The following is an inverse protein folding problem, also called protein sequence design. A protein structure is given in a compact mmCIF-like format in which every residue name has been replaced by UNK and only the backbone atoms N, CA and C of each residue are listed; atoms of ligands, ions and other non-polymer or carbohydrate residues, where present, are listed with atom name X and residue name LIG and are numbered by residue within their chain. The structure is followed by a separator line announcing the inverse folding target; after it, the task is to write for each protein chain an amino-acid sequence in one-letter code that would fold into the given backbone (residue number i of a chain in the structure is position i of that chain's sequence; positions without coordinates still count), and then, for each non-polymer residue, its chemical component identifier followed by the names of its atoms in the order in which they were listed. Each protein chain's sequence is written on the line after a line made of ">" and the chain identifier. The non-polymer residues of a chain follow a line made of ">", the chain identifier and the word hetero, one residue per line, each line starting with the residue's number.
data_IF_245917993221
#
_entry.id   IF_245917993221
#
_cell.length_a   1.000
_cell.length_b   1.000
_cell.length_c   1.000
_cell.angle_alpha   90.00
_cell.angle_beta   90.00
_cell.angle_gamma   90.00
#
_symmetry.space_group_name_H-M   'P 1'
#
loop_
_entity.id
_entity.type
_entity.pdbx_description
1 polymer ?
#
# COMPACT_ATOMS: atom_id res chain seq x y z
N UNK A 1 -6.68 17.97 3.39
CA UNK A 1 -7.17 18.01 4.43
C UNK A 1 -5.67 17.28 6.02
N UNK A 2 -4.65 17.34 5.52
CA UNK A 2 -3.25 17.33 6.20
C UNK A 2 -3.56 16.22 7.24
N UNK A 3 -4.07 15.11 7.06
CA UNK A 3 -3.73 13.64 7.27
C UNK A 3 -1.81 13.14 7.60
N UNK A 4 -1.59 12.45 8.26
CA UNK A 4 -0.37 12.01 8.05
C UNK A 4 -0.26 10.93 8.50
N UNK A 5 0.44 9.87 7.82
CA UNK A 5 0.59 8.80 7.79
C UNK A 5 2.21 8.13 8.33
N UNK A 6 2.22 6.75 9.47
CA UNK A 6 3.20 6.26 9.16
C UNK A 6 4.17 5.78 8.30
N UNK A 7 5.24 5.21 8.66
CA UNK A 7 6.25 4.36 7.64
C UNK A 7 5.78 3.45 7.07
N UNK A 8 4.40 2.46 7.42
CA UNK A 8 3.78 1.07 7.09
C UNK A 8 2.24 2.11 6.37
N UNK A 9 2.49 2.61 5.69
CA UNK A 9 0.94 3.66 5.39
C UNK A 9 -0.26 3.77 6.21
N UNK A 10 0.14 3.75 7.89
CA UNK A 10 -1.02 3.77 8.11
C UNK A 10 -1.18 5.05 8.78
N UNK A 11 -2.70 5.54 8.74
CA UNK A 11 -3.37 6.92 9.47
C UNK A 11 -2.56 6.80 10.87
N UNK A 12 -2.43 8.52 11.19
CA UNK A 12 -2.25 8.13 12.34
C UNK A 12 -3.70 8.47 13.05
N UNK A 13 -3.96 8.40 14.78
CA UNK A 13 -5.21 8.63 15.18
C UNK A 13 -5.34 10.19 15.34
N UNK A 14 -6.44 10.20 15.32
CA UNK A 14 -7.40 11.99 15.17
C UNK A 14 -6.86 12.51 14.16
N UNK A 15 -6.76 11.92 12.47
CA UNK A 15 -6.44 12.28 11.51
C UNK A 15 -7.88 12.53 10.82
N UNK A 16 -8.29 13.11 9.96
CA UNK A 16 -9.34 12.99 9.16
C UNK A 16 -9.56 11.27 8.01
N UNK A 17 -8.67 11.22 7.77
CA UNK A 17 -8.71 10.17 6.70
C UNK A 17 -8.89 9.04 7.38
N UNK A 18 -9.83 8.20 7.09
CA UNK A 18 -10.86 7.20 7.70
C UNK A 18 -10.30 6.11 7.69
N UNK A 19 -9.12 5.89 6.41
CA UNK A 19 -8.31 4.52 6.12
C UNK A 19 -6.99 4.71 6.00
N UNK A 20 -6.04 3.92 5.97
CA UNK A 20 -4.70 3.73 5.84
C UNK A 20 -4.91 3.80 4.35
N UNK A 21 -3.59 4.02 3.76
CA UNK A 21 -3.12 3.85 2.44
C UNK A 21 -3.55 2.62 1.58
N UNK A 22 -4.42 2.30 0.81
CA UNK A 22 -4.67 1.37 -0.45
C UNK A 22 -2.98 0.24 -0.69
N UNK A 23 -3.16 -0.85 -0.34
CA UNK A 23 -1.71 -1.60 -0.93
C UNK A 23 -2.34 -2.32 -2.21
N UNK A 24 -1.82 -1.71 -3.16
CA UNK A 24 -2.44 -2.44 -4.73
C UNK A 24 -1.95 -3.92 -4.58
N UNK A 25 -2.82 -4.94 -5.58
CA UNK A 25 -1.85 -5.98 -6.27
C UNK A 25 -0.69 -5.74 -6.53
N UNK A 26 0.25 -6.36 -6.17
CA UNK A 26 1.77 -6.52 -6.33
C UNK A 26 2.00 -7.62 -6.29
N UNK A 27 3.23 -8.13 -6.82
CA UNK A 27 4.43 -9.06 -6.92
C UNK A 27 5.60 -8.97 -7.37
N UNK A 28 6.55 -9.95 -7.10
CA UNK A 28 8.26 -9.25 -7.54
C UNK A 28 8.57 -10.13 -8.98
N UNK A 29 8.81 -9.81 -9.62
CA UNK A 29 9.17 -10.48 -11.14
C UNK A 29 10.29 -11.10 -11.02
N UNK A 30 10.78 -10.68 -10.15
CA UNK A 30 13.25 -10.96 -9.90
C UNK A 30 13.35 -10.17 -8.32
N UNK A 31 14.25 -10.42 -8.32
CA UNK A 31 14.66 -10.04 -6.72
C UNK A 31 14.73 -8.57 -7.29
N UNK A 32 14.76 -7.70 -8.14
CA UNK A 32 15.21 -6.34 -7.91
C UNK A 32 13.79 -5.60 -8.95
N UNK A 33 12.75 -6.38 -9.18
CA UNK A 33 11.72 -6.08 -10.60
C UNK A 33 10.27 -6.33 -9.51
N UNK A 34 9.68 -5.26 -9.31
CA UNK A 34 8.43 -5.56 -8.96
C UNK A 34 7.57 -5.03 -9.65
N UNK A 35 6.24 -5.53 -10.23
CA UNK A 35 5.13 -5.66 -10.91
C UNK A 35 3.51 -5.24 -9.71
N UNK A 36 2.99 -3.87 -10.39
CA UNK A 36 1.67 -3.16 -9.58
C UNK A 36 0.91 -3.60 -10.85
N UNK A 37 -0.14 -4.04 -10.23
CA UNK A 37 -1.54 -3.89 -10.88
C UNK A 37 -2.19 -5.65 -11.39
N UNK A 38 -0.91 -6.03 -10.70
CA UNK A 38 -1.14 -8.10 -11.21
C UNK A 38 -1.06 -8.61 -9.85
N UNK A 39 -2.00 -9.39 -9.29
CA UNK A 39 -1.65 -10.76 -8.40
C UNK A 39 -0.97 -11.46 -9.02
N UNK A 40 0.43 -11.56 -8.82
CA UNK A 40 1.50 -12.46 -9.39
C UNK A 40 1.12 -13.99 -9.92
N UNK A 41 -0.44 -14.45 -10.24
CA UNK A 41 -0.74 -15.60 -10.71
C UNK A 41 -1.19 -16.49 -9.39
N UNK A 42 -2.19 -16.55 -8.68
CA UNK A 42 -2.54 -17.39 -7.71
C UNK A 42 -4.11 -16.90 -7.45
N UNK A 43 -4.93 -17.34 -8.68
CA UNK A 43 -6.58 -17.57 -8.18
C UNK A 43 -7.03 -18.91 -7.97
#
# INVERSE_FOLDING_TARGET
>A
HGSTFDLSGRVYKNKPAPINLEIPPHFYESDLVIRIGEDGGNA
#
